data_IF_631360305936
#
_entry.id   IF_631360305936
#
_cell.length_a   1.000
_cell.length_b   1.000
_cell.length_c   1.000
_cell.angle_alpha   90.00
_cell.angle_beta   90.00
_cell.angle_gamma   90.00
#
_symmetry.space_group_name_H-M   'P 1'
#
loop_
_entity.id
_entity.type
_entity.pdbx_description
1 polymer ?
#
# COMPACT_ATOMS: atom_id res chain seq x y z
N UNK A 1 -17.10 -5.29 -2.84
CA UNK A 1 -16.52 -6.37 -2.00
C UNK A 1 -17.45 -6.56 -0.89
N UNK A 2 -17.65 -5.56 -0.10
CA UNK A 2 -18.37 -6.21 1.58
C UNK A 2 -19.37 -6.77 1.34
N UNK A 3 -20.44 -6.53 0.21
CA UNK A 3 -21.33 -7.59 0.61
C UNK A 3 -21.37 -8.80 0.24
N UNK A 4 -20.23 -9.21 -0.45
CA UNK A 4 -19.55 -10.74 -1.18
C UNK A 4 -19.24 -11.21 -0.45
N UNK A 5 -18.82 -10.35 0.71
CA UNK A 5 -17.25 -11.03 1.38
C UNK A 5 -15.81 -11.63 1.04
N UNK A 6 -15.58 -10.99 -0.21
CA UNK A 6 -14.60 -11.47 -1.42
C UNK A 6 -14.21 -10.37 -2.06
N UNK A 7 -13.28 -10.11 -2.10
CA UNK A 7 -12.18 -9.26 -2.98
C UNK A 7 -10.78 -9.25 -2.81
N UNK A 8 -10.37 -8.66 -3.70
CA UNK A 8 -8.88 -8.30 -3.57
C UNK A 8 -8.23 -6.74 -4.28
N UNK A 9 -7.69 -6.28 -2.98
CA UNK A 9 -6.90 -4.86 -3.49
C UNK A 9 -5.63 -5.13 -3.57
N UNK A 10 -4.78 -4.29 -5.23
CA UNK A 10 -3.66 -4.36 -5.36
C UNK A 10 -2.90 -3.10 -5.73
N UNK A 11 -2.40 -2.07 -4.97
CA UNK A 11 -1.82 -1.37 -4.48
C UNK A 11 -0.44 -1.06 -5.41
N UNK A 12 0.29 -0.50 -6.02
CA UNK A 12 1.33 -0.01 -6.45
C UNK A 12 2.47 0.64 -6.15
N UNK A 13 3.00 -0.03 -5.24
CA UNK A 13 4.26 0.88 -4.54
C UNK A 13 5.39 1.20 -5.53
N UNK A 14 6.56 1.05 -4.61
CA UNK A 14 8.00 1.62 -5.17
C UNK A 14 8.93 1.71 -4.06
N UNK A 15 10.23 0.82 -4.36
CA UNK A 15 11.44 0.89 -3.85
C UNK A 15 11.84 2.34 -3.19
N UNK A 16 11.39 3.37 -3.73
CA UNK A 16 11.60 4.66 -2.77
C UNK A 16 10.79 4.60 -2.04
N UNK A 17 9.95 4.05 -1.31
CA UNK A 17 9.22 4.04 -0.07
C UNK A 17 9.69 3.15 0.88
N UNK A 18 10.94 2.70 0.59
CA UNK A 18 11.46 1.82 1.62
C UNK A 18 13.33 2.05 1.64
N UNK A 19 14.06 1.86 0.67
CA UNK A 19 15.29 1.78 0.39
C UNK A 19 16.06 3.39 0.25
N UNK A 20 14.82 4.18 0.05
CA UNK A 20 15.72 5.64 0.10
C UNK A 20 15.15 7.04 0.63
N UNK A 21 14.72 7.10 1.85
CA UNK A 21 14.61 8.09 2.48
C UNK A 21 14.63 9.04 2.27
N UNK A 22 16.06 9.74 1.45
CA UNK A 22 16.15 10.99 1.34
C UNK A 22 17.08 10.84 0.08
N UNK A 23 15.67 10.57 -1.17
CA UNK A 23 16.08 10.79 -2.80
C UNK A 23 15.97 11.78 -2.79
N UNK A 24 17.10 12.59 -3.20
CA UNK A 24 17.16 13.50 -3.41
C UNK A 24 16.37 14.11 -4.40
N UNK A 25 15.79 15.34 -4.29
CA UNK A 25 14.52 15.82 -5.47
C UNK A 25 13.98 14.87 -5.55
N UNK A 26 13.57 13.66 -4.95
CA UNK A 26 12.38 12.58 -5.06
C UNK A 26 11.61 12.22 -3.83
N UNK A 27 11.84 13.91 -3.37
CA UNK A 27 11.54 13.54 -1.58
C UNK A 27 9.59 13.52 -1.63
N UNK A 28 9.13 13.89 -2.81
CA UNK A 28 7.32 13.95 -2.33
C UNK A 28 7.08 12.74 -3.21
N UNK A 29 7.79 12.07 -4.15
CA UNK A 29 7.65 10.92 -4.62
C UNK A 29 7.86 9.58 -3.66
N UNK A 30 8.65 9.58 -3.09
CA UNK A 30 9.08 8.60 -1.99
C UNK A 30 7.95 8.89 -0.88
N UNK A 31 7.90 9.98 -0.33
CA UNK A 31 6.34 10.23 0.75
C UNK A 31 5.25 9.51 0.49
N UNK A 32 4.88 9.70 -1.17
CA UNK A 32 3.77 9.42 -1.68
C UNK A 32 3.49 7.80 -1.45
N UNK A 33 4.92 7.18 -2.04
CA UNK A 33 4.94 5.58 -2.22
C UNK A 33 5.09 5.35 -0.60
N UNK A 34 5.53 6.19 0.36
CA UNK A 34 5.61 5.49 2.15
C UNK A 34 4.24 5.42 2.41
N UNK A 35 3.17 6.58 2.21
CA UNK A 35 1.75 6.92 2.15
C UNK A 35 1.22 5.52 1.97
N UNK A 36 1.50 5.22 0.10
CA UNK A 36 0.42 4.00 -0.44
C UNK A 36 1.10 2.36 0.26
N UNK A 37 1.77 2.27 1.24
CA UNK A 37 2.15 1.17 1.10
C UNK A 37 1.65 0.80 2.22
N UNK A 38 1.89 2.34 3.51
CA UNK A 38 1.49 2.06 5.27
C UNK A 38 0.01 2.48 5.30
N UNK A 39 -0.70 2.65 3.96
CA UNK A 39 -2.40 2.77 3.92
C UNK A 39 -2.96 1.39 3.41
N UNK A 40 -2.22 1.12 2.64
CA UNK A 40 -2.71 -0.64 2.42
C UNK A 40 -2.12 -1.56 3.29
N UNK A 41 -0.89 -1.69 4.07
CA UNK A 41 -1.27 -2.31 5.60
C UNK A 41 -2.34 -2.03 6.45
N UNK A 42 -2.60 -0.94 6.07
CA UNK A 42 -4.05 -0.30 7.55
C UNK A 42 -5.06 -1.13 6.91
N UNK A 43 -5.01 -0.67 5.82
CA UNK A 43 -6.74 -1.15 5.00
C UNK A 43 -6.47 -2.84 4.97
N UNK A 44 -5.34 -3.35 4.72
CA UNK A 44 -5.64 -5.15 5.12
C UNK A 44 -5.97 -5.52 6.57
N UNK A 45 -5.60 -4.88 7.43
CA UNK A 45 -5.86 -4.88 8.85
C UNK A 45 -7.46 -5.20 9.77
N UNK A 46 -7.99 -3.92 8.30
CA UNK A 46 -9.52 -3.73 8.43
C UNK A 46 -10.26 -4.17 8.07
N UNK A 47 -10.32 -4.48 6.66
CA UNK A 47 -11.15 -4.99 5.86
C UNK A 47 -10.43 -7.13 5.45
N UNK A 48 -9.30 -7.58 6.27
CA UNK A 48 -9.36 -9.21 6.62
C UNK A 48 -10.23 -9.95 6.93
N UNK A 49 -11.05 -9.11 8.10
CA UNK A 49 -12.57 -9.76 8.22
C UNK A 49 -13.35 -9.96 7.60
N UNK A 50 -13.22 -9.32 6.46
CA UNK A 50 -14.77 -8.92 5.73
C UNK A 50 -14.09 -9.60 4.33
N UNK A 51 -13.19 -10.70 3.99
CA UNK A 51 -13.04 -11.41 3.33
C UNK A 51 -12.07 -10.69 2.14
N UNK A 52 -11.36 -9.27 2.41
CA UNK A 52 -10.67 -8.51 1.44
C UNK A 52 -9.44 -8.75 1.83
N UNK A 53 -8.59 -8.94 0.83
CA UNK A 53 -6.90 -9.02 1.14
C UNK A 53 -6.22 -7.52 -0.11
N UNK A 54 -5.50 -7.11 0.63
CA UNK A 54 -5.08 -5.91 0.65
C UNK A 54 -3.85 -6.16 0.34
N UNK A 55 -3.02 -5.76 -0.96
CA UNK A 55 -1.51 -5.76 -0.81
C UNK A 55 -0.85 -4.64 -1.97
N UNK A 56 0.32 -4.23 -1.19
CA UNK A 56 1.07 -3.38 -1.88
C UNK A 56 1.90 -3.92 -2.57
N UNK A 57 1.84 -3.75 -4.02
CA UNK A 57 3.22 -4.36 -4.73
C UNK A 57 4.33 -3.12 -5.15
N UNK A 58 5.82 -4.01 -4.53
CA UNK A 58 6.88 -2.96 -4.82
C UNK A 58 7.55 -3.74 -5.70
N UNK A 59 7.94 -3.38 -6.50
CA UNK A 59 9.16 -3.47 -7.23
C UNK A 59 10.67 -3.72 -6.51
#
# INVERSE_FOLDING_TARGET
MLRRKKGAIVNIGSGAAIVIPSDPLYAVYAATKAYIDQFSRCLYVEYKKQGIDVQCQSN
#
